data_IF_158391952510
#
_entry.id   IF_158391952510
#
_cell.length_a   1.000
_cell.length_b   1.000
_cell.length_c   1.000
_cell.angle_alpha   90.00
_cell.angle_beta   90.00
_cell.angle_gamma   90.00
#
_symmetry.space_group_name_H-M   'P 1'
#
loop_
_entity.id
_entity.type
_entity.pdbx_description
1 polymer ?
#
# COMPACT_ATOMS: atom_id res chain seq x y z
N UNK A 1 49.99 26.69 13.18
CA UNK A 1 49.12 25.39 14.29
C UNK A 1 47.95 25.71 13.37
N UNK A 2 47.39 25.01 12.24
CA UNK A 2 46.32 25.26 11.80
C UNK A 2 45.32 23.59 12.13
N UNK A 3 44.01 24.37 13.03
CA UNK A 3 43.58 22.74 13.11
C UNK A 3 42.53 22.33 11.76
N UNK A 4 42.38 21.58 11.38
CA UNK A 4 41.96 20.47 10.34
C UNK A 4 40.56 20.01 10.71
N UNK A 5 39.35 20.65 9.64
CA UNK A 5 38.17 20.04 9.82
C UNK A 5 37.36 19.98 10.69
N UNK A 6 36.71 21.33 11.25
CA UNK A 6 35.22 20.70 11.65
C UNK A 6 34.37 21.48 10.45
N UNK A 7 34.03 19.73 9.60
CA UNK A 7 32.86 19.78 8.46
C UNK A 7 31.99 20.29 8.83
N UNK A 8 31.43 21.53 9.03
CA UNK A 8 30.32 21.99 9.32
C UNK A 8 29.13 21.11 8.27
N UNK A 9 28.55 20.10 8.44
CA UNK A 9 27.37 19.52 7.42
C UNK A 9 26.68 20.45 8.06
N UNK A 10 26.46 21.68 6.78
CA UNK A 10 25.30 22.39 6.62
C UNK A 10 24.18 22.06 5.97
N UNK A 11 22.88 21.85 7.53
CA UNK A 11 21.81 20.75 7.23
C UNK A 11 21.10 21.57 5.99
N UNK A 12 20.92 21.11 4.59
CA UNK A 12 20.26 21.48 3.44
C UNK A 12 18.72 22.01 3.89
N UNK A 13 18.04 22.53 3.08
CA UNK A 13 16.48 22.69 3.23
C UNK A 13 15.77 21.24 3.23
N UNK A 14 16.28 20.42 2.25
CA UNK A 14 15.31 19.59 2.26
C UNK A 14 15.50 18.48 4.03
N UNK A 15 16.65 18.34 3.87
CA UNK A 15 16.85 17.62 5.69
C UNK A 15 16.03 18.07 6.32
N UNK A 16 15.76 19.55 6.40
CA UNK A 16 15.67 20.54 7.76
C UNK A 16 14.05 20.17 8.03
N UNK A 17 13.38 20.00 6.49
CA UNK A 17 11.92 20.00 6.05
C UNK A 17 11.43 18.43 6.31
N UNK A 18 12.57 17.25 6.47
CA UNK A 18 12.42 15.95 6.02
C UNK A 18 12.31 15.58 8.16
N UNK A 19 13.21 16.03 8.30
CA UNK A 19 13.77 16.22 10.58
C UNK A 19 12.22 16.88 10.80
N UNK A 20 11.96 17.56 9.96
CA UNK A 20 10.41 18.61 11.23
C UNK A 20 9.27 17.69 10.78
N UNK A 21 9.35 16.76 9.55
CA UNK A 21 8.04 16.06 9.20
C UNK A 21 8.11 15.42 10.16
N UNK A 22 9.42 14.44 10.16
CA UNK A 22 9.30 12.98 11.32
C UNK A 22 9.57 12.75 12.94
N UNK A 23 9.60 14.29 13.19
CA UNK A 23 9.71 14.44 14.69
C UNK A 23 7.69 14.74 15.09
N UNK A 24 6.89 14.41 14.30
CA UNK A 24 5.61 14.98 14.30
C UNK A 24 5.18 13.32 14.09
N UNK A 25 4.98 13.27 14.99
CA UNK A 25 4.06 11.47 15.74
C UNK A 25 3.27 11.06 14.62
N UNK A 26 2.57 11.77 13.97
CA UNK A 26 1.43 11.16 13.10
C UNK A 26 2.78 10.47 11.70
N UNK A 27 3.57 11.23 11.21
CA UNK A 27 4.45 10.80 10.42
C UNK A 27 5.97 10.58 10.55
N UNK A 28 6.01 9.96 11.87
CA UNK A 28 7.82 9.60 11.96
C UNK A 28 7.87 7.95 11.45
N UNK A 29 6.83 7.45 11.26
CA UNK A 29 6.88 5.78 10.65
C UNK A 29 6.91 5.68 9.05
N UNK A 30 6.86 7.01 8.35
CA UNK A 30 6.95 7.16 7.22
C UNK A 30 8.20 6.99 6.87
N UNK A 31 7.99 5.93 5.57
CA UNK A 31 8.99 5.86 5.02
C UNK A 31 10.57 7.36 4.54
N UNK A 32 11.86 7.60 4.81
CA UNK A 32 12.33 8.33 4.98
C UNK A 32 12.43 9.23 3.12
N UNK A 33 12.66 8.02 2.11
CA UNK A 33 12.56 8.23 1.56
C UNK A 33 11.08 9.25 0.24
N UNK A 34 9.86 8.60 1.00
CA UNK A 34 8.63 9.14 0.08
C UNK A 34 8.65 10.83 0.84
N UNK A 35 9.26 10.76 2.58
CA UNK A 35 9.17 11.70 3.00
C UNK A 35 9.53 12.96 2.30
N UNK A 36 10.85 12.48 1.89
CA UNK A 36 12.14 13.45 1.04
C UNK A 36 11.74 13.44 -0.26
N UNK A 37 10.94 12.72 -0.85
CA UNK A 37 10.59 12.57 -2.27
C UNK A 37 9.22 14.35 -2.36
N UNK A 38 8.44 14.30 -1.48
CA UNK A 38 7.30 15.04 -0.81
C UNK A 38 7.83 16.35 -0.53
N UNK A 39 9.26 16.64 0.43
CA UNK A 39 9.21 17.64 0.61
C UNK A 39 10.19 18.36 -0.54
N UNK A 40 11.03 17.57 -0.99
CA UNK A 40 11.56 17.84 -2.53
C UNK A 40 10.97 18.80 -3.60
N UNK A 41 9.85 18.05 -3.62
CA UNK A 41 8.25 18.25 -4.38
C UNK A 41 7.88 20.27 -4.03
N UNK A 42 7.81 19.57 -2.82
CA UNK A 42 7.20 20.92 -2.54
C UNK A 42 8.11 22.39 -2.21
N UNK A 43 9.38 22.16 -1.93
CA UNK A 43 10.65 23.18 -2.34
C UNK A 43 10.69 24.00 -3.22
N UNK A 44 10.81 22.76 -4.49
CA UNK A 44 10.87 23.03 -5.92
C UNK A 44 9.93 24.07 -6.19
N UNK A 45 8.26 23.79 -5.91
CA UNK A 45 8.12 25.24 -5.97
C UNK A 45 7.67 26.68 -5.36
N UNK A 46 9.10 26.91 -4.95
CA UNK A 46 9.83 28.31 -4.33
C UNK A 46 9.20 28.26 -2.86
N UNK A 47 8.52 27.51 -2.08
CA UNK A 47 8.32 27.07 -0.64
C UNK A 47 9.06 27.50 -0.09
N UNK A 48 8.69 28.71 1.21
CA UNK A 48 9.87 28.94 2.44
C UNK A 48 9.77 27.33 3.29
N UNK A 49 10.79 26.92 4.31
CA UNK A 49 10.67 26.07 4.91
C UNK A 49 9.35 25.51 5.61
N UNK A 50 8.81 26.95 5.99
CA UNK A 50 7.72 26.42 7.11
C UNK A 50 6.15 25.97 6.74
N UNK A 51 6.22 26.45 5.51
CA UNK A 51 5.45 26.35 4.29
C UNK A 51 5.59 24.98 3.77
N UNK A 52 7.02 24.45 3.10
CA UNK A 52 7.16 23.31 2.41
C UNK A 52 7.01 22.33 4.07
N UNK A 53 7.26 22.71 4.66
CA UNK A 53 6.53 21.52 5.75
C UNK A 53 5.32 21.21 6.22
N UNK A 54 4.36 22.42 6.04
CA UNK A 54 2.88 22.10 6.19
C UNK A 54 2.29 21.31 5.16
N UNK A 55 3.50 22.03 3.66
CA UNK A 55 2.27 21.14 2.79
C UNK A 55 2.83 19.45 2.53
N UNK A 56 4.20 19.22 3.08
CA UNK A 56 4.25 18.30 2.63
C UNK A 56 3.70 17.30 3.84
N UNK A 57 3.29 17.62 5.31
CA UNK A 57 2.50 17.17 5.82
C UNK A 57 1.12 16.69 5.52
N UNK A 58 0.54 17.97 5.05
CA UNK A 58 -0.80 17.87 4.10
C UNK A 58 -0.85 16.86 3.11
N UNK A 59 0.27 16.93 2.03
CA UNK A 59 0.12 15.56 1.20
C UNK A 59 0.25 14.30 2.17
N UNK A 60 1.08 14.08 2.59
CA UNK A 60 1.53 12.50 3.04
C UNK A 60 -0.37 12.63 4.07
N UNK A 61 -0.73 13.75 4.75
CA UNK A 61 -1.88 12.83 5.09
C UNK A 61 -3.05 12.33 4.05
N UNK A 62 -2.82 13.04 3.10
CA UNK A 62 -4.24 13.19 2.03
C UNK A 62 -3.81 11.86 1.60
N UNK A 63 -2.79 10.73 1.44
CA UNK A 63 -2.42 9.94 0.02
C UNK A 63 -1.52 8.99 1.16
N UNK A 64 -1.42 9.17 2.62
CA UNK A 64 -1.00 7.84 3.63
C UNK A 64 -1.75 7.41 4.83
N UNK A 65 -1.90 8.67 5.37
CA UNK A 65 -1.74 8.69 6.99
C UNK A 65 -3.69 9.13 7.06
N UNK A 66 -4.31 9.23 5.95
CA UNK A 66 -6.15 9.49 5.82
C UNK A 66 -6.19 7.26 6.07
N UNK A 67 -5.33 6.71 5.85
CA UNK A 67 -6.12 5.31 5.89
C UNK A 67 -5.73 4.52 7.00
N UNK A 68 -5.35 5.01 8.33
CA UNK A 68 -5.27 4.67 9.26
C UNK A 68 -6.07 5.24 9.70
N UNK A 69 -6.86 4.73 11.19
CA UNK A 69 -8.31 5.02 11.85
C UNK A 69 -7.57 5.10 13.31
N UNK A 70 -6.91 6.66 13.05
CA UNK A 70 -6.55 6.69 14.87
C UNK A 70 -5.50 6.04 14.81
N UNK A 71 -4.98 5.85 16.35
CA UNK A 71 -3.57 5.30 16.23
C UNK A 71 -3.51 3.51 16.33
N UNK A 72 -2.56 3.11 15.66
CA UNK A 72 -2.42 1.63 15.44
C UNK A 72 -1.85 1.35 16.70
N UNK A 73 -2.78 0.04 17.21
CA UNK A 73 -1.98 -0.53 18.55
C UNK A 73 -1.63 -1.52 18.10
N UNK A 74 -0.59 -1.67 17.64
CA UNK A 74 0.55 -3.04 16.98
C UNK A 74 0.58 -4.18 17.93
N UNK A 75 1.37 -3.57 18.78
CA UNK A 75 1.81 -4.28 19.95
C UNK A 75 0.66 -5.27 20.14
N UNK A 76 -0.28 -3.93 20.99
CA UNK A 76 -1.73 -4.98 21.66
C UNK A 76 -2.07 -5.97 20.86
N UNK A 77 -2.08 -6.05 19.16
CA UNK A 77 -2.76 -6.44 18.35
C UNK A 77 -2.01 -7.88 18.61
N UNK A 78 -0.68 -7.91 18.07
CA UNK A 78 0.27 -9.21 18.42
C UNK A 78 -0.02 -9.67 19.05
N UNK A 79 -0.19 -9.11 20.73
CA UNK A 79 -0.32 -9.86 22.31
C UNK A 79 -1.80 -10.59 21.76
N UNK A 80 -3.03 -10.02 21.16
CA UNK A 80 -3.85 -10.67 20.89
C UNK A 80 -4.09 -11.97 20.17
N UNK A 81 -3.26 -11.30 18.89
CA UNK A 81 -2.84 -12.71 17.76
C UNK A 81 -2.33 -13.81 18.72
N UNK A 82 -1.36 -13.76 19.31
CA UNK A 82 -0.46 -14.78 20.15
C UNK A 82 -1.03 -15.56 20.99
N UNK A 83 -2.19 -14.91 21.72
CA UNK A 83 -3.21 -15.33 22.79
C UNK A 83 -3.84 -16.26 22.49
N UNK A 84 -4.71 -15.95 20.88
CA UNK A 84 -5.47 -16.38 20.54
C UNK A 84 -5.69 -17.11 19.03
N UNK A 85 -4.23 -17.31 18.99
CA UNK A 85 -3.50 -18.22 17.95
C UNK A 85 -3.89 -19.50 17.01
N UNK A 86 -3.58 -20.42 18.67
CA UNK A 86 -3.65 -21.76 18.44
C UNK A 86 -5.63 -22.08 18.67
N UNK A 87 -6.19 -21.24 18.44
CA UNK A 87 -7.63 -21.54 18.14
C UNK A 87 -7.83 -20.95 16.42
N UNK A 88 -8.38 -22.27 15.92
CA UNK A 88 -8.57 -21.82 14.36
C UNK A 88 -9.71 -20.70 14.08
N UNK A 89 -10.77 -21.20 15.29
CA UNK A 89 -12.34 -20.62 15.10
C UNK A 89 -12.16 -19.00 15.40
N UNK A 90 -11.21 -18.87 15.89
CA UNK A 90 -11.12 -17.05 16.09
C UNK A 90 -10.28 -16.47 15.62
N UNK A 91 -9.11 -17.21 14.65
CA UNK A 91 -8.91 -16.57 13.52
C UNK A 91 -8.80 -15.26 12.70
N UNK A 92 -10.09 -15.90 11.71
CA UNK A 92 -10.64 -15.19 11.37
C UNK A 92 -11.58 -13.53 11.60
N UNK A 93 -12.12 -13.92 12.16
CA UNK A 93 -13.01 -13.23 13.28
C UNK A 93 -11.80 -11.51 14.03
N UNK A 94 -10.85 -12.61 14.56
CA UNK A 94 -10.02 -11.54 14.30
C UNK A 94 -9.20 -10.90 13.84
N UNK A 95 -8.82 -11.58 12.72
CA UNK A 95 -8.18 -10.59 11.50
C UNK A 95 -9.14 -9.94 10.70
N UNK A 96 -10.43 -9.70 10.79
CA UNK A 96 -11.10 -8.86 10.32
C UNK A 96 -11.27 -7.66 11.20
N UNK A 97 -11.10 -7.82 12.47
CA UNK A 97 -11.36 -6.88 13.68
C UNK A 97 -10.41 -6.09 13.51
N UNK A 98 -9.13 -6.49 13.20
CA UNK A 98 -7.87 -6.09 13.04
C UNK A 98 -8.10 -4.64 11.39
N UNK A 99 -8.18 -5.62 10.72
CA UNK A 99 -8.58 -4.53 9.21
C UNK A 99 -9.28 -4.28 9.04
N UNK A 100 -10.60 -3.67 10.27
CA UNK A 100 -11.16 -2.69 10.20
C UNK A 100 -10.63 -1.02 10.81
N UNK A 101 -9.73 -1.71 11.08
CA UNK A 101 -8.28 -0.25 11.30
C UNK A 101 -7.69 0.68 10.34
N UNK A 102 -7.67 -0.19 9.12
CA UNK A 102 -7.65 0.77 7.68
C UNK A 102 -8.65 0.29 7.05
N UNK A 103 -9.24 2.13 6.67
CA UNK A 103 -9.99 1.93 5.75
C UNK A 103 -10.53 1.37 4.52
N UNK A 104 -9.22 1.01 3.69
CA UNK A 104 -8.97 0.39 2.93
C UNK A 104 -9.15 -1.40 2.61
N UNK A 105 -9.24 -1.65 3.97
CA UNK A 105 -9.59 -2.98 3.96
C UNK A 105 -11.02 -3.39 4.76
N UNK A 106 -11.00 -1.95 5.43
CA UNK A 106 -12.36 -1.97 6.17
C UNK A 106 -13.58 -2.12 5.58
N UNK A 107 -13.44 -0.85 4.24
CA UNK A 107 -14.21 -0.96 3.24
C UNK A 107 -14.54 -2.53 2.47
N UNK A 108 -13.37 -3.31 1.97
CA UNK A 108 -13.44 -4.63 1.90
C UNK A 108 -13.78 -5.89 2.75
N UNK A 109 -14.46 -5.40 4.07
CA UNK A 109 -14.57 -6.39 4.97
C UNK A 109 -16.20 -7.36 4.32
N UNK A 110 -17.00 -6.17 3.55
CA UNK A 110 -18.42 -6.88 3.43
C UNK A 110 -18.24 -7.29 2.40
N UNK A 111 -17.57 -7.04 1.58
CA UNK A 111 -17.33 -8.23 0.11
C UNK A 111 -15.98 -9.30 0.29
N UNK A 112 -15.26 -9.35 1.68
CA UNK A 112 -14.22 -10.51 1.96
C UNK A 112 -14.30 -11.78 1.45
N UNK A 113 -15.36 -12.35 1.55
CA UNK A 113 -15.70 -13.78 1.55
C UNK A 113 -16.20 -13.81 0.37
N UNK A 114 -16.32 -12.78 -0.46
CA UNK A 114 -16.38 -13.27 -2.22
C UNK A 114 -15.53 -12.82 -2.58
N UNK A 115 -14.73 -11.55 -2.45
CA UNK A 115 -13.66 -11.10 -3.06
C UNK A 115 -12.39 -11.96 -3.47
N UNK A 116 -12.01 -12.69 -2.52
CA UNK A 116 -10.92 -13.01 -3.16
C UNK A 116 -11.12 -14.53 -3.67
N UNK A 117 -12.24 -15.30 -3.54
CA UNK A 117 -12.67 -16.51 -4.00
C UNK A 117 -12.90 -16.15 -5.45
N UNK A 118 -13.69 -15.26 -5.48
CA UNK A 118 -14.06 -14.90 -7.24
C UNK A 118 -12.92 -14.31 -7.78
N UNK A 119 -11.44 -13.63 -7.22
CA UNK A 119 -10.26 -13.50 -8.10
C UNK A 119 -9.74 -14.82 -8.33
N UNK A 120 -9.71 -15.38 -6.96
CA UNK A 120 -8.26 -16.84 -6.94
C UNK A 120 -9.25 -17.67 -8.29
N UNK A 121 -10.24 -17.88 -8.33
CA UNK A 121 -11.15 -18.64 -9.64
C UNK A 121 -10.24 -18.46 -10.49
N UNK A 122 -9.71 -17.13 -11.00
CA UNK A 122 -9.95 -16.83 -12.37
C UNK A 122 -8.06 -16.75 -12.95
N UNK A 123 -7.34 -17.29 -11.37
CA UNK A 123 -6.08 -17.69 -11.40
C UNK A 123 -5.16 -18.84 -11.50
N UNK A 124 -4.34 -19.08 -12.40
CA UNK A 124 -3.95 -20.43 -11.88
C UNK A 124 -3.03 -20.52 -10.41
N UNK A 125 -2.57 -21.79 -9.96
CA UNK A 125 -1.81 -21.70 -8.69
C UNK A 125 -0.96 -20.65 -8.59
N UNK A 126 -1.27 -19.52 -7.35
CA UNK A 126 0.14 -18.70 -7.43
C UNK A 126 1.12 -19.10 -6.10
N UNK A 127 2.05 -18.99 -6.89
CA UNK A 127 3.56 -19.39 -5.62
C UNK A 127 3.85 -18.13 -5.51
N UNK A 128 3.86 -17.12 -5.43
CA UNK A 128 4.57 -15.99 -5.55
C UNK A 128 4.12 -14.43 -5.43
N UNK A 129 3.45 -13.60 -4.67
CA UNK A 129 2.82 -12.93 -4.45
C UNK A 129 3.47 -11.16 -4.38
N UNK A 130 3.58 -10.18 -4.96
CA UNK A 130 3.86 -8.86 -4.50
C UNK A 130 2.17 -7.92 -4.27
N UNK A 131 2.48 -7.93 -2.96
CA UNK A 131 1.14 -6.53 -2.73
C UNK A 131 1.68 -5.21 -2.35
N UNK A 132 1.46 -4.66 -2.98
CA UNK A 132 1.36 -2.72 -3.49
C UNK A 132 1.03 -1.97 -2.83
N UNK A 133 1.41 -1.13 -1.86
CA UNK A 133 0.67 -0.10 -0.99
C UNK A 133 -0.33 -1.05 -0.42
N UNK A 134 0.65 -2.33 0.47
CA UNK A 134 -0.70 -3.31 0.99
C UNK A 134 -1.14 -2.97 2.26
N UNK A 135 -1.15 -1.99 3.00
CA UNK A 135 -1.77 -1.52 4.51
C UNK A 135 -2.07 -2.75 5.05
N UNK A 136 -3.04 -3.12 5.65
CA UNK A 136 -3.36 -4.60 6.66
C UNK A 136 -4.35 -5.57 5.66
N UNK A 137 -4.40 -5.74 4.22
CA UNK A 137 -4.52 -6.35 3.24
C UNK A 137 -3.62 -7.85 3.38
N UNK A 138 -2.38 -7.85 4.06
CA UNK A 138 -1.60 -9.43 4.26
C UNK A 138 -2.71 -9.90 5.72
N UNK A 139 -3.40 -9.20 5.90
CA UNK A 139 -4.48 -10.45 7.25
C UNK A 139 -5.15 -10.70 6.64
N UNK A 140 -5.46 -10.58 5.13
CA UNK A 140 -6.91 -11.09 4.51
C UNK A 140 -6.17 -12.86 4.06
N UNK A 141 -4.83 -12.79 4.31
CA UNK A 141 -4.43 -14.65 3.71
C UNK A 141 -5.46 -15.69 3.86
N UNK A 142 -5.69 -16.07 4.68
CA UNK A 142 -6.56 -17.26 4.48
C UNK A 142 -8.31 -17.02 4.11
N UNK A 143 -8.24 -15.90 3.09
CA UNK A 143 -9.45 -15.96 2.10
C UNK A 143 -8.50 -16.21 0.73
N UNK A 144 -7.69 -16.15 0.33
CA UNK A 144 -6.63 -15.85 -0.57
C UNK A 144 -6.29 -17.60 -1.09
N UNK A 145 -6.35 -17.79 -2.08
CA UNK A 145 -5.92 -19.41 -2.50
C UNK A 145 -5.18 -19.25 -3.21
N UNK A 146 -3.76 -19.20 -2.22
CA UNK A 146 -2.69 -19.15 -2.66
C UNK A 146 -1.85 -20.82 -2.44
N UNK A 147 -0.49 -21.44 -3.19
CA UNK A 147 -0.36 -22.40 -3.39
C UNK A 147 0.50 -22.64 -1.77
N UNK A 148 0.06 -24.01 -1.41
CA UNK A 148 1.02 -24.16 -0.13
C UNK A 148 2.42 -23.50 0.12
N UNK A 149 3.27 -23.57 -0.76
CA UNK A 149 4.69 -23.22 -0.78
C UNK A 149 4.91 -21.91 -1.00
N UNK A 150 3.67 -21.33 -1.19
CA UNK A 150 3.72 -19.53 -1.57
C UNK A 150 4.14 -18.89 -1.20
N UNK A 151 5.06 -17.66 -1.37
CA UNK A 151 5.77 -16.70 -0.72
C UNK A 151 5.04 -15.19 -0.91
N UNK A 152 5.09 -14.09 -0.04
CA UNK A 152 4.24 -13.33 0.23
C UNK A 152 5.17 -11.96 0.48
N UNK A 153 5.67 -11.53 -0.70
CA UNK A 153 6.12 -9.51 -0.19
C UNK A 153 5.25 -8.56 -0.10
N UNK A 154 4.72 -8.22 0.41
CA UNK A 154 3.96 -6.89 0.91
C UNK A 154 5.06 -5.91 1.57
N UNK A 155 4.89 -4.67 0.20
CA UNK A 155 4.83 -3.58 0.38
C UNK A 155 4.61 -2.32 0.82
N UNK A 156 4.79 -1.13 1.95
CA UNK A 156 4.15 -0.36 1.80
C UNK A 156 4.95 1.20 2.48
N UNK A 157 4.49 2.20 2.91
CA UNK A 157 5.72 3.52 3.45
C UNK A 157 5.46 3.55 5.17
N UNK A 158 4.49 2.68 5.82
CA UNK A 158 4.60 2.27 7.07
C UNK A 158 5.94 1.66 7.74
N UNK A 159 6.84 2.08 8.38
CA UNK A 159 7.60 1.39 8.81
C UNK A 159 6.86 0.35 10.19
N UNK A 160 6.15 1.37 10.88
CA UNK A 160 5.78 0.50 12.10
C UNK A 160 4.90 -0.98 11.88
N UNK A 161 4.24 -0.78 10.76
CA UNK A 161 3.06 -1.55 10.13
C UNK A 161 3.84 -2.57 9.41
N UNK A 162 5.33 -2.44 8.92
CA UNK A 162 5.88 -3.82 8.51
C UNK A 162 6.46 -3.85 9.11
N UNK A 163 6.87 -3.76 10.31
CA UNK A 163 7.26 -4.57 11.84
C UNK A 163 6.06 -5.18 12.20
N UNK A 164 4.92 -4.93 12.42
CA UNK A 164 3.28 -5.45 12.76
C UNK A 164 3.70 -6.66 11.54
N UNK A 165 3.65 -6.55 10.56
CA UNK A 165 3.43 -7.47 9.09
C UNK A 165 3.94 -8.63 9.53
N UNK A 166 5.54 -8.26 9.80
CA UNK A 166 6.44 -8.90 9.81
C UNK A 166 6.22 -10.06 10.87
N UNK A 167 5.98 -9.84 12.29
CA UNK A 167 5.82 -10.56 12.84
C UNK A 167 4.25 -11.05 12.85
N UNK A 168 3.19 -10.93 12.37
CA UNK A 168 2.12 -11.67 12.12
C UNK A 168 2.80 -12.84 11.08
N UNK A 169 3.19 -12.67 9.57
CA UNK A 169 4.01 -13.44 9.06
C UNK A 169 4.28 -14.83 9.84
N UNK A 170 5.26 -14.71 10.87
CA UNK A 170 6.18 -15.28 11.34
C UNK A 170 5.31 -16.42 12.28
N UNK A 171 4.19 -15.61 12.96
CA UNK A 171 3.15 -16.14 13.91
C UNK A 171 2.64 -17.01 12.99
N UNK A 172 1.88 -16.59 11.70
CA UNK A 172 0.77 -17.37 10.60
C UNK A 172 1.84 -18.59 10.18
N UNK A 173 3.13 -18.88 10.47
CA UNK A 173 3.49 -19.55 9.31
C UNK A 173 3.99 -19.50 8.06
N UNK A 174 3.39 -18.12 7.61
CA UNK A 174 3.88 -17.86 6.33
C UNK A 174 4.99 -17.65 5.82
N UNK A 175 5.64 -17.87 4.65
CA UNK A 175 6.63 -17.19 3.74
C UNK A 175 6.50 -16.03 3.02
N UNK A 176 6.54 -15.01 4.33
CA UNK A 176 5.80 -13.55 3.91
C UNK A 176 6.88 -12.72 4.33
N UNK A 177 7.57 -11.46 3.64
CA UNK A 177 7.94 -10.64 4.15
C UNK A 177 7.47 -9.30 4.17
N UNK A 178 7.46 -8.31 4.92
CA UNK A 178 6.56 -7.07 4.49
C UNK A 178 8.46 -6.03 4.37
N UNK A 179 8.08 -4.85 3.73
CA UNK A 179 9.12 -3.97 3.22
C UNK A 179 8.56 -2.80 3.46
N UNK A 180 9.60 -1.64 3.75
CA UNK A 180 9.03 -0.37 3.91
C UNK A 180 9.18 0.32 2.71
N UNK A 181 8.80 0.13 2.03
CA UNK A 181 8.83 0.94 0.55
C UNK A 181 8.74 2.58 -0.01
N UNK A 182 8.91 2.74 -1.05
CA UNK A 182 8.28 4.40 -1.47
C UNK A 182 8.12 3.64 -3.13
N UNK A 183 7.04 3.26 -3.39
CA UNK A 183 6.95 2.41 -5.21
C UNK A 183 6.79 3.46 -5.82
N UNK A 184 6.67 4.95 -5.51
CA UNK A 184 6.64 5.79 -6.40
C UNK A 184 8.46 6.07 -7.61
N UNK A 185 9.25 5.12 -6.33
CA UNK A 185 10.55 5.54 -7.00
C UNK A 185 11.11 4.02 -6.69
N UNK A 186 10.92 3.31 -6.01
CA UNK A 186 11.40 1.81 -5.65
C UNK A 186 10.48 0.79 -5.22
N UNK A 187 9.80 0.25 -6.79
CA UNK A 187 9.00 -0.63 -6.32
C UNK A 187 9.68 -1.67 -6.73
N UNK A 188 9.62 -3.44 -6.10
CA UNK A 188 10.05 -4.22 -5.99
C UNK A 188 9.82 -4.74 -8.14
N UNK A 189 11.19 -5.54 -8.35
CA UNK A 189 11.40 -5.37 -10.01
C UNK A 189 11.43 -7.29 -10.31
N UNK A 190 11.68 -7.87 -8.94
CA UNK A 190 11.78 -9.22 -8.82
C UNK A 190 10.32 -9.88 -9.92
N UNK A 191 10.56 -10.88 -10.65
CA UNK A 191 9.50 -11.68 -11.58
C UNK A 191 8.67 -11.98 -10.31
N UNK A 192 7.03 -12.03 -10.36
CA UNK A 192 6.41 -12.47 -9.56
C UNK A 192 4.99 -13.35 -10.71
N UNK A 193 4.36 -13.89 -9.73
CA UNK A 193 3.19 -14.75 -10.66
C UNK A 193 2.13 -13.77 -10.51
N UNK A 194 2.11 -13.41 -9.39
CA UNK A 194 0.85 -12.08 -9.25
C UNK A 194 1.44 -10.81 -8.48
N UNK A 195 1.06 -9.62 -8.82
CA UNK A 195 0.96 -8.55 -8.08
C UNK A 195 -0.49 -8.33 -7.42
N UNK A 196 -0.80 -7.80 -6.48
CA UNK A 196 -1.51 -6.93 -5.94
C UNK A 196 -1.91 -5.39 -5.52
N UNK A 197 -2.33 -5.00 -6.82
CA UNK A 197 -2.49 -3.04 -6.80
C UNK A 197 -3.81 -2.79 -6.13
N UNK A 198 -4.08 -2.64 -5.13
CA UNK A 198 -5.71 -2.53 -4.26
C UNK A 198 -5.64 -1.25 -3.99
N UNK A 199 -6.51 -0.52 -4.88
CA UNK A 199 -6.94 0.80 -4.38
C UNK A 199 -6.02 1.99 -4.37
N UNK A 200 -4.66 2.00 -5.29
CA UNK A 200 -3.37 1.90 -4.94
C UNK A 200 -3.39 3.23 -5.88
N UNK A 201 -3.87 3.29 -7.21
CA UNK A 201 -3.53 3.67 -8.56
C UNK A 201 -3.69 5.23 -8.29
N UNK A 202 -5.24 5.76 -7.75
CA UNK A 202 -5.98 6.90 -7.48
C UNK A 202 -4.96 7.74 -6.80
N UNK A 203 -4.50 6.87 -5.24
CA UNK A 203 -3.71 7.71 -4.42
C UNK A 203 -2.61 7.97 -4.90
N UNK A 204 -1.47 7.10 -5.79
CA UNK A 204 -0.51 7.58 -6.37
C UNK A 204 -0.77 8.80 -7.81
N UNK A 205 -1.43 8.70 -7.85
CA UNK A 205 -1.81 9.94 -9.20
C UNK A 205 -2.25 10.75 -8.24
N UNK A 206 -2.63 11.18 -7.35
CA UNK A 206 -2.80 12.74 -6.88
C UNK A 206 -1.07 12.80 -6.34
N UNK A 207 -0.53 12.39 -6.24
CA UNK A 207 1.05 12.94 -5.48
C UNK A 207 1.45 13.33 -7.22
N UNK A 208 1.72 12.14 -7.87
CA UNK A 208 2.51 12.34 -9.22
C UNK A 208 1.12 11.82 -10.29
N UNK A 209 1.05 12.55 -11.46
CA UNK A 209 -0.02 12.68 -12.23
C UNK A 209 0.53 10.97 -12.76
N UNK A 210 2.06 10.49 -13.09
CA UNK A 210 2.10 9.21 -13.92
C UNK A 210 2.84 8.30 -13.24
N UNK A 211 2.40 8.62 -11.94
CA UNK A 211 3.05 7.33 -11.13
C UNK A 211 1.90 6.06 -11.21
N UNK A 212 0.92 6.11 -11.61
CA UNK A 212 0.35 4.79 -12.07
C UNK A 212 0.60 4.23 -13.26
N UNK A 213 0.90 4.96 -14.13
CA UNK A 213 1.52 4.39 -15.52
C UNK A 213 3.33 3.38 -15.00
N UNK A 214 3.85 4.56 -14.33
CA UNK A 214 5.05 3.77 -14.48
C UNK A 214 5.41 3.33 -13.31
N UNK A 215 4.25 2.46 -12.35
CA UNK A 215 4.47 1.80 -11.74
C UNK A 215 3.90 0.47 -12.13
N UNK A 216 2.87 -0.22 -12.83
CA UNK A 216 2.40 -0.82 -14.41
C UNK A 216 3.75 -1.11 -14.90
N UNK A 217 4.29 -0.05 -15.30
CA UNK A 217 5.37 -0.39 -16.47
C UNK A 217 6.51 -1.16 -15.61
N UNK A 218 7.22 -0.92 -14.24
CA UNK A 218 8.26 -1.54 -13.76
C UNK A 218 7.67 -2.96 -13.06
N UNK A 219 6.18 -3.01 -12.96
CA UNK A 219 5.76 -4.60 -11.81
C UNK A 219 6.61 -5.40 -13.14
N UNK A 220 7.15 -6.57 -12.88
CA UNK A 220 7.44 -7.68 -13.11
C UNK A 220 6.41 -8.61 -12.78
N UNK A 221 5.12 -9.28 -13.46
CA UNK A 221 4.12 -10.06 -12.47
C UNK A 221 3.50 -10.50 -13.69
N UNK A 222 3.57 -11.49 -13.81
CA UNK A 222 2.28 -12.56 -15.03
C UNK A 222 1.05 -12.14 -14.92
N UNK A 223 0.21 -12.09 -13.59
CA UNK A 223 -0.74 -11.67 -13.36
C UNK A 223 -1.14 -10.64 -12.34
N UNK A 224 -2.06 -9.40 -12.69
CA UNK A 224 -2.56 -8.29 -11.66
C UNK A 224 -3.22 -8.59 -11.51
N UNK A 225 -3.86 -7.93 -10.07
CA UNK A 225 -5.14 -7.35 -9.41
C UNK A 225 -5.65 -6.15 -9.35
N UNK A 226 -5.65 -5.04 -10.21
CA UNK A 226 -5.61 -3.78 -10.16
C UNK A 226 -7.50 -3.56 -9.47
N UNK A 227 -7.11 -2.93 -8.50
CA UNK A 227 -8.60 -2.40 -7.92
C UNK A 227 -8.77 -0.95 -7.77
N UNK A 228 -10.04 -0.82 -7.72
CA UNK A 228 -10.15 1.12 -7.70
C UNK A 228 -11.40 0.76 -6.54
N UNK A 229 -11.65 2.30 -5.89
CA UNK A 229 -12.61 2.24 -4.63
C UNK A 229 -13.50 2.85 -5.73
N UNK A 230 -15.00 2.31 -5.39
CA UNK A 230 -16.44 2.56 -6.63
C UNK A 230 -16.84 3.27 -5.54
N UNK A 231 -16.62 4.04 -4.19
CA UNK A 231 -17.13 5.41 -3.94
C UNK A 231 -16.15 6.14 -3.33
N UNK A 232 -16.25 7.75 -3.22
CA UNK A 232 -15.44 8.74 -2.70
C UNK A 232 -15.35 8.02 -1.18
N UNK A 233 -14.12 8.41 -0.69
CA UNK A 233 -14.19 8.20 1.03
C UNK A 233 -15.20 9.04 1.71
N UNK A 234 -16.08 9.89 0.94
CA UNK A 234 -17.02 10.97 1.42
C UNK A 234 -18.24 10.37 0.96
N UNK A 235 -18.36 9.20 0.25
CA UNK A 235 -19.96 8.21 -0.15
C UNK A 235 -20.51 8.87 -1.63
N UNK A 236 -20.18 9.87 -2.27
CA UNK A 236 -20.74 9.81 -3.70
C UNK A 236 -19.94 8.98 -4.70
N UNK A 237 -21.54 7.93 -5.18
CA UNK A 237 -21.13 7.27 -5.94
C UNK A 237 -21.60 7.32 -7.75
N UNK A 238 -22.10 8.48 -7.80
CA UNK A 238 -22.74 8.38 -9.03
C UNK A 238 -20.95 9.28 -10.20
N UNK A 239 -20.75 8.08 -10.55
CA UNK A 239 -19.31 8.30 -11.58
C UNK A 239 -18.14 7.70 -11.50
N UNK A 240 -18.19 7.22 -10.31
CA UNK A 240 -17.19 6.87 -9.88
C UNK A 240 -16.14 5.46 -10.65
N UNK A 241 -16.94 4.41 -10.66
CA UNK A 241 -16.97 3.39 -11.66
C UNK A 241 -16.60 3.63 -13.55
N UNK A 242 -16.96 4.21 -13.44
CA UNK A 242 -17.11 5.19 -15.09
C UNK A 242 -15.66 5.59 -15.55
N UNK A 243 -15.62 6.49 -14.50
CA UNK A 243 -14.14 7.28 -14.34
C UNK A 243 -12.77 6.35 -14.31
N UNK A 244 -12.88 5.58 -12.99
CA UNK A 244 -11.59 4.28 -12.97
C UNK A 244 -11.55 3.36 -13.54
N UNK A 245 -13.15 3.03 -14.49
CA UNK A 245 -12.65 2.28 -15.89
C UNK A 245 -12.42 2.54 -16.87
N UNK A 246 -12.50 4.28 -17.03
CA UNK A 246 -11.79 4.47 -18.65
C UNK A 246 -10.55 4.75 -18.52
N UNK A 247 -9.86 4.68 -16.86
CA UNK A 247 -8.57 5.67 -16.23
C UNK A 247 -7.89 4.04 -16.90
N UNK A 248 -8.39 2.63 -16.33
CA UNK A 248 -7.72 1.37 -16.13
C UNK A 248 -7.50 1.11 -18.01
N UNK A 249 -8.41 1.61 -18.69
CA UNK A 249 -8.43 1.41 -20.26
C UNK A 249 -7.32 2.04 -20.32
N UNK A 250 -7.06 3.39 -20.65
CA UNK A 250 -5.92 4.46 -20.51
C UNK A 250 -4.60 3.94 -20.14
N UNK A 251 -4.95 3.53 -18.65
CA UNK A 251 -3.06 2.55 -18.57
C UNK A 251 -2.84 1.25 -19.46
N UNK A 252 -3.89 0.93 -19.72
CA UNK A 252 -3.66 -0.78 -20.18
C UNK A 252 -3.88 -0.76 -21.61
N UNK A 253 -3.89 0.55 -22.31
CA UNK A 253 -3.93 0.60 -23.93
C UNK A 253 -2.85 0.02 -24.31
N UNK A 254 -3.16 -1.06 -25.23
CA UNK A 254 -2.04 -1.56 -26.06
C UNK A 254 -1.15 -2.46 -25.03
N UNK A 255 -1.64 -2.95 -24.07
CA UNK A 255 -1.19 -4.07 -23.63
C UNK A 255 -1.66 -5.17 -24.40
N UNK A 256 -0.67 -6.45 -24.61
CA UNK A 256 -1.10 -7.96 -24.97
C UNK A 256 -1.78 -8.43 -23.56
N UNK A 257 -2.80 -8.02 -23.21
CA UNK A 257 -3.77 -8.96 -21.99
C UNK A 257 -4.61 -9.39 -21.89
N UNK A 258 -4.92 -10.72 -21.28
CA UNK A 258 -6.50 -10.82 -21.50
C UNK A 258 -6.55 -10.17 -19.72
N UNK A 259 -7.66 -9.45 -19.84
CA UNK A 259 -8.73 -8.61 -18.72
C UNK A 259 -9.64 -9.10 -18.47
N UNK A 260 -10.06 -9.43 -17.22
CA UNK A 260 -11.52 -9.61 -16.47
C UNK A 260 -11.46 -8.94 -15.46
N UNK A 261 -13.05 -8.58 -15.55
CA UNK A 261 -13.89 -7.36 -14.77
C UNK A 261 -14.50 -8.16 -13.63
N UNK A 262 -14.51 -7.43 -12.50
CA UNK A 262 -15.54 -8.10 -11.25
C UNK A 262 -15.86 -6.89 -10.64
N UNK A 263 -17.10 -6.73 -10.46
CA UNK A 263 -17.95 -5.31 -10.07
C UNK A 263 -18.16 -6.38 -8.52
N UNK A 264 -17.88 -5.65 -7.75
CA UNK A 264 -18.23 -6.20 -5.86
C UNK A 264 -18.70 -4.36 -5.73
N UNK A 265 -19.92 -3.99 -4.54
CA UNK A 265 -20.31 -4.00 -4.34
C UNK A 265 -19.97 -1.54 -3.69
N UNK A 266 -18.69 -2.20 -3.34
CA UNK A 266 -17.67 -0.88 -3.00
C UNK A 266 -16.23 -1.31 -3.25
N UNK A 267 -16.01 -1.62 -4.53
CA UNK A 267 -14.84 -2.04 -5.22
C UNK A 267 -14.98 -2.58 -6.90
N UNK A 268 -14.07 -1.68 -7.46
CA UNK A 268 -13.78 -2.19 -9.00
C UNK A 268 -12.74 -3.06 -9.18
N UNK A 269 -12.73 -4.44 -9.30
CA UNK A 269 -11.42 -5.00 -9.89
C UNK A 269 -11.48 -5.14 -11.33
N UNK A 270 -9.88 -5.47 -11.56
CA UNK A 270 -9.26 -6.09 -13.16
C UNK A 270 -8.50 -7.11 -12.46
N UNK A 271 -8.85 -8.35 -12.58
CA UNK A 271 -8.16 -9.40 -12.95
C UNK A 271 -7.68 -9.08 -14.39
N UNK A 272 -6.06 -9.11 -14.74
CA UNK A 272 -5.01 -9.38 -16.05
C UNK A 272 -4.14 -10.78 -15.90
N UNK A 273 -4.30 -10.85 -16.83
CA UNK A 273 -3.22 -12.21 -17.63
C UNK A 273 -2.42 -11.17 -18.95
N UNK A 274 -0.99 -10.83 -18.17
CA UNK A 274 -0.28 -10.53 -19.64
C UNK A 274 0.35 -11.27 -20.57
N UNK A 275 0.44 -11.13 -21.65
CA UNK A 275 0.84 -12.16 -22.72
C UNK A 275 2.18 -12.03 -22.62
#
# INVERSE_FOLDING_TARGET
MFSPFALYLMTTPLQSVVAAVQNSRKYQAIDPALVAAVAGAELSKGRSLKEAVKATKNQLHQSAAVYQSGRMAYDRWLDQLRSTWPDASVRRPLLRQLMAAHSSTNERLAILDDFYPRIFALLPPIHTVLDIACGLNPLALPWMSLAPDSTYLAVDVFADQVLFLNDFFQLAQVAGRAESRNVLTDCPTAPVDLALILKTIPCLEQMEKDAGRRLLEQVQARHLVISFPSRSLGGREKGMANTYSARFAELTAGWDAKVTRLDFSNELVFVVERG
#
